data_IF_736411206241
#
_entry.id   IF_736411206241
#
_cell.length_a   1.000
_cell.length_b   1.000
_cell.length_c   1.000
_cell.angle_alpha   90.00
_cell.angle_beta   90.00
_cell.angle_gamma   90.00
#
_symmetry.space_group_name_H-M   'P 1'
#
loop_
_entity.id
_entity.type
_entity.pdbx_description
1 polymer ?
#
# COMPACT_ATOMS: atom_id res chain seq x y z
N UNK A 1 -6.88 2.04 -21.98
CA UNK A 1 -6.67 1.16 -21.01
C UNK A 1 -5.42 1.82 -20.44
N UNK A 2 -5.62 2.71 -19.07
CA UNK A 2 -4.18 3.21 -19.00
C UNK A 2 -3.80 2.25 -17.28
N UNK A 3 -2.30 2.07 -17.57
CA UNK A 3 -1.98 0.89 -16.50
C UNK A 3 -0.65 2.15 -15.69
N UNK A 4 -1.12 1.94 -14.36
CA UNK A 4 -0.32 3.21 -13.33
C UNK A 4 0.75 2.12 -12.43
N UNK A 5 1.63 1.37 -12.79
CA UNK A 5 2.42 0.89 -11.55
C UNK A 5 2.99 2.11 -10.20
N UNK A 6 2.02 2.46 -9.23
CA UNK A 6 2.93 3.08 -8.17
C UNK A 6 3.22 2.22 -7.24
N UNK A 7 4.64 1.95 -7.17
CA UNK A 7 5.18 1.43 -6.65
C UNK A 7 5.16 1.81 -4.65
N UNK A 8 4.76 1.68 -3.96
CA UNK A 8 4.33 1.95 -2.74
C UNK A 8 5.66 2.17 -1.70
N UNK A 9 6.02 3.60 -1.15
CA UNK A 9 7.40 3.33 -0.43
C UNK A 9 7.26 2.85 1.02
N UNK A 10 5.87 3.03 1.39
CA UNK A 10 5.15 2.40 3.08
C UNK A 10 4.42 1.59 2.66
N UNK A 11 4.29 0.54 3.79
CA UNK A 11 2.74 -0.54 3.66
C UNK A 11 1.95 0.60 4.56
N UNK A 12 0.87 1.29 3.86
CA UNK A 12 -0.04 1.85 4.60
C UNK A 12 -1.09 1.75 3.49
N UNK A 13 -2.13 1.86 4.20
CA UNK A 13 -3.43 2.03 3.28
C UNK A 13 -3.60 3.76 2.37
N UNK A 14 -3.34 4.65 3.49
CA UNK A 14 -3.22 5.46 2.65
C UNK A 14 -2.74 5.72 1.38
N UNK A 15 -1.67 5.23 1.47
CA UNK A 15 -0.67 5.85 0.45
C UNK A 15 -1.16 4.99 -0.96
N UNK A 16 -1.73 3.87 -0.59
CA UNK A 16 -2.56 2.67 -1.33
C UNK A 16 -3.58 2.79 -2.23
N UNK A 17 -4.31 3.56 -1.13
CA UNK A 17 -5.93 3.68 -1.63
C UNK A 17 -6.08 5.23 -1.59
N UNK A 18 -5.76 6.22 -0.37
CA UNK A 18 -6.31 7.31 -0.25
C UNK A 18 -5.96 8.03 -1.32
N UNK A 19 -4.27 8.53 -1.97
CA UNK A 19 -3.80 9.12 -2.53
C UNK A 19 -4.17 8.74 -3.82
N UNK A 20 -4.28 7.72 -4.42
CA UNK A 20 -4.93 7.37 -5.59
C UNK A 20 -6.57 7.30 -6.08
N UNK A 21 -7.32 7.16 -5.01
CA UNK A 21 -8.40 7.01 -5.46
C UNK A 21 -9.31 7.82 -4.53
N UNK A 22 -8.69 8.76 -3.90
CA UNK A 22 -10.25 9.87 -3.15
C UNK A 22 -10.06 10.87 -4.10
N UNK A 23 -11.27 11.69 -4.68
CA UNK A 23 -12.20 12.42 -5.66
C UNK A 23 -10.73 13.53 -6.04
N UNK A 24 -10.05 14.09 -4.92
CA UNK A 24 -9.42 15.26 -4.78
C UNK A 24 -7.92 15.06 -4.95
N UNK A 25 -7.70 13.47 -4.88
CA UNK A 25 -6.59 13.13 -4.79
C UNK A 25 -5.35 13.43 -6.10
N UNK A 26 -4.02 14.33 -5.97
CA UNK A 26 -3.50 14.51 -7.32
C UNK A 26 -2.89 13.24 -7.96
N UNK A 27 -2.98 11.95 -7.73
CA UNK A 27 -2.83 11.00 -8.19
C UNK A 27 -3.69 10.56 -8.33
N UNK A 28 -4.80 10.60 -8.46
CA UNK A 28 -6.27 9.21 -8.95
C UNK A 28 -6.13 9.97 -11.16
N UNK A 29 -5.44 9.49 -11.27
CA UNK A 29 -5.09 9.41 -12.79
C UNK A 29 -6.36 8.06 -13.26
N UNK A 30 -7.16 7.73 -12.61
CA UNK A 30 -8.50 6.83 -12.91
C UNK A 30 -9.40 7.69 -13.24
N UNK A 31 -9.43 8.77 -12.84
CA UNK A 31 -10.61 9.40 -12.71
C UNK A 31 -11.85 9.16 -12.12
N UNK A 32 -11.15 8.26 -11.08
CA UNK A 32 -12.32 7.66 -10.16
C UNK A 32 -12.89 8.84 -9.16
N UNK A 33 -14.18 8.57 -8.84
CA UNK A 33 -14.61 9.52 -7.82
C UNK A 33 -15.78 8.73 -6.89
N UNK A 34 -16.06 8.45 -5.66
CA UNK A 34 -17.01 7.97 -5.31
C UNK A 34 -16.87 8.78 -3.45
N UNK A 35 -18.14 9.89 -3.23
CA UNK A 35 -18.03 10.50 -2.18
C UNK A 35 -17.67 9.47 -0.66
N UNK A 36 -19.12 8.13 -1.24
CA UNK A 36 -19.10 7.20 -0.12
C UNK A 36 -17.71 6.67 0.44
N UNK A 37 -16.71 6.43 -0.63
CA UNK A 37 -15.71 5.92 -0.60
C UNK A 37 -14.73 7.34 0.08
N UNK A 38 -14.96 8.18 -0.13
CA UNK A 38 -14.33 9.45 0.47
C UNK A 38 -14.31 9.56 2.27
N UNK A 39 -15.72 9.31 2.35
CA UNK A 39 -15.66 8.98 3.96
C UNK A 39 -15.04 8.06 4.51
N UNK A 40 -15.01 6.54 4.03
CA UNK A 40 -14.60 6.00 4.17
C UNK A 40 -12.80 5.78 4.56
N UNK A 41 -12.55 6.49 3.18
CA UNK A 41 -10.94 7.22 3.03
C UNK A 41 -10.55 8.15 4.38
N UNK A 42 -11.36 8.89 4.84
CA UNK A 42 -10.82 9.97 5.63
C UNK A 42 -11.20 9.05 7.10
N UNK A 43 -12.36 8.25 7.51
CA UNK A 43 -12.48 7.48 8.54
C UNK A 43 -11.35 6.47 9.05
N UNK A 44 -10.99 5.79 7.85
CA UNK A 44 -9.38 4.73 8.14
C UNK A 44 -8.33 5.72 8.41
N UNK A 45 -8.19 6.67 8.00
CA UNK A 45 -7.04 7.65 7.72
C UNK A 45 -6.55 8.40 9.06
N UNK A 46 -8.05 8.59 9.95
CA UNK A 46 -7.96 8.64 11.38
C UNK A 46 -8.02 7.93 12.46
N UNK A 47 -8.39 6.84 12.27
CA UNK A 47 -8.30 5.42 13.37
C UNK A 47 -6.86 5.09 13.24
N UNK A 48 -6.74 5.38 14.80
CA UNK A 48 -5.13 4.69 15.17
C UNK A 48 -4.73 3.43 15.79
N UNK A 49 -6.45 2.79 15.58
CA UNK A 49 -6.34 1.28 16.08
C UNK A 49 -6.15 0.68 14.76
N UNK A 50 -4.95 -0.22 14.70
CA UNK A 50 -4.77 -0.84 13.43
C UNK A 50 -6.04 -1.50 13.42
N UNK A 51 -6.34 -2.60 14.14
CA UNK A 51 -7.67 -3.65 14.25
C UNK A 51 -8.49 -2.94 13.62
N UNK A 52 -9.26 -1.82 13.92
CA UNK A 52 -10.42 -1.30 14.02
C UNK A 52 -9.94 -0.35 12.41
N UNK A 53 -9.00 0.27 11.75
CA UNK A 53 -8.66 0.23 10.85
C UNK A 53 -8.78 -0.62 9.67
N UNK A 54 -8.90 -2.01 10.13
CA UNK A 54 -8.61 -3.19 9.34
C UNK A 54 -9.86 -3.02 7.99
N UNK A 55 -11.34 -3.03 9.29
CA UNK A 55 -12.65 -3.34 8.62
C UNK A 55 -13.15 -1.84 7.55
N UNK A 56 -12.94 -0.63 7.79
CA UNK A 56 -12.73 0.32 6.36
C UNK A 56 -11.68 -0.07 5.61
N UNK A 57 -10.76 -0.78 5.35
CA UNK A 57 -9.55 -0.38 4.74
C UNK A 57 -10.63 -2.05 3.53
N UNK A 58 -10.73 -3.10 4.30
CA UNK A 58 -11.24 -4.14 3.08
C UNK A 58 -12.38 -3.73 2.74
N UNK A 59 -13.38 -2.70 3.68
CA UNK A 59 -14.83 -2.08 2.59
C UNK A 59 -14.04 -1.62 1.32
N UNK A 60 -13.31 -0.56 1.54
CA UNK A 60 -12.66 0.35 0.32
C UNK A 60 -12.09 -0.75 -0.35
N UNK A 61 -11.57 -1.89 -0.57
CA UNK A 61 -10.82 -2.31 -1.22
C UNK A 61 -12.04 -3.58 -1.61
N UNK A 62 -12.81 -3.89 -1.24
CA UNK A 62 -14.24 -4.72 -2.16
C UNK A 62 -14.88 -3.65 -3.16
N UNK A 63 -15.26 -2.50 -2.60
CA UNK A 63 -16.19 -1.62 -3.53
C UNK A 63 -15.36 -1.20 -4.58
N UNK A 64 -13.83 -0.53 -4.53
CA UNK A 64 -12.94 -0.21 -5.45
C UNK A 64 -12.83 -1.73 -7.02
N UNK A 65 -12.85 -2.80 -6.12
CA UNK A 65 -12.63 -3.64 -7.36
C UNK A 65 -14.25 -4.31 -8.07
N UNK A 66 -15.19 -3.67 -6.87
CA UNK A 66 -16.93 -3.98 -7.48
C UNK A 66 -17.44 -3.01 -8.34
N UNK A 67 -16.80 -1.84 -8.40
CA UNK A 67 -17.13 -0.67 -8.91
C UNK A 67 -15.76 -0.80 -10.31
N UNK A 68 -14.77 -1.81 -10.34
CA UNK A 68 -14.09 -1.85 -11.34
C UNK A 68 -12.99 -0.70 -11.72
N UNK A 69 -13.03 -0.20 -10.19
CA UNK A 69 -11.73 1.24 -10.03
C UNK A 69 -10.26 0.36 -10.11
N UNK A 70 -10.27 -0.56 -8.85
CA UNK A 70 -9.38 -1.33 -8.78
C UNK A 70 -9.20 -3.01 -9.43
N UNK A 71 -9.12 -3.20 -10.89
CA UNK A 71 -9.14 -4.86 -11.16
C UNK A 71 -8.00 -5.62 -10.88
N UNK A 72 -7.83 -6.06 -10.04
CA UNK A 72 -6.57 -6.89 -9.73
C UNK A 72 -6.16 -7.93 -10.69
N UNK A 73 -5.02 -8.04 -11.48
CA UNK A 73 -4.83 -8.46 -12.83
C UNK A 73 -3.62 -9.93 -12.13
N UNK A 74 -2.71 -9.17 -11.42
CA UNK A 74 -1.67 -10.54 -10.51
C UNK A 74 -1.20 -10.23 -8.98
N UNK A 75 -1.09 -11.14 -8.55
CA UNK A 75 0.03 -10.70 -7.57
C UNK A 75 1.41 -10.90 -7.67
N UNK A 76 2.06 -9.77 -7.42
CA UNK A 76 3.20 -10.00 -7.68
C UNK A 76 4.14 -10.73 -5.92
N UNK A 77 4.86 -11.88 -6.32
CA UNK A 77 5.88 -12.38 -5.65
C UNK A 77 6.97 -11.71 -5.82
N UNK A 78 7.78 -11.37 -4.37
CA UNK A 78 9.47 -10.64 -4.19
C UNK A 78 10.26 -11.96 -3.47
N UNK A 79 11.15 -11.78 -3.88
CA UNK A 79 12.32 -12.79 -3.17
C UNK A 79 13.29 -11.96 -2.38
N UNK A 80 13.79 -11.52 -1.48
CA UNK A 80 15.25 -11.28 -1.49
C UNK A 80 15.83 -12.02 -0.77
N UNK A 81 17.28 -11.84 -1.51
CA UNK A 81 18.48 -12.69 -0.94
C UNK A 81 19.51 -12.06 -0.43
N UNK A 82 20.43 -13.11 0.52
CA UNK A 82 21.52 -12.18 1.23
C UNK A 82 22.45 -13.52 1.28
N UNK A 83 23.69 -13.28 1.61
CA UNK A 83 24.71 -13.96 2.01
C UNK A 83 24.69 -14.43 3.72
N UNK A 84 25.12 -15.59 3.84
CA UNK A 84 25.11 -15.80 5.29
C UNK A 84 25.85 -14.51 6.34
N UNK A 85 26.81 -14.37 5.64
CA UNK A 85 27.33 -13.12 6.67
C UNK A 85 26.68 -11.79 6.55
N UNK A 86 25.61 -11.37 5.83
CA UNK A 86 25.25 -10.00 6.07
C UNK A 86 24.32 -10.59 7.37
N UNK A 87 24.34 -9.65 8.49
CA UNK A 87 23.43 -10.21 9.66
C UNK A 87 22.07 -9.34 9.79
N UNK A 88 21.00 -9.43 10.92
CA UNK A 88 20.21 -8.16 10.95
C UNK A 88 18.99 -7.90 9.67
N UNK A 89 19.65 -8.33 8.61
CA UNK A 89 18.63 -7.88 7.58
C UNK A 89 17.02 -8.45 8.25
N UNK A 90 15.96 -7.42 8.07
CA UNK A 90 14.79 -7.51 8.47
C UNK A 90 14.18 -7.32 7.12
N UNK A 91 13.15 -7.98 6.51
CA UNK A 91 12.41 -8.04 4.95
C UNK A 91 11.21 -6.75 5.49
N UNK A 92 10.86 -6.07 5.06
CA UNK A 92 9.76 -5.24 4.84
C UNK A 92 8.44 -6.43 3.65
N UNK A 93 7.77 -6.07 3.66
CA UNK A 93 6.96 -6.43 2.81
C UNK A 93 5.90 -5.34 2.38
N UNK A 94 5.79 -4.98 0.38
CA UNK A 94 5.03 -3.83 0.50
C UNK A 94 5.26 -2.87 0.45
N UNK A 95 6.92 -2.63 0.54
CA UNK A 95 7.96 -1.59 0.78
C UNK A 95 8.72 -1.68 0.03
N UNK A 96 9.42 -0.11 -0.61
CA UNK A 96 10.29 -0.35 -2.37
C UNK A 96 11.89 -0.83 -1.05
N UNK A 97 12.68 -0.95 -1.76
CA UNK A 97 13.73 -0.95 -1.28
C UNK A 97 13.72 -1.18 0.66
N UNK A 98 13.15 -2.29 0.93
CA UNK A 98 13.00 -2.80 2.23
C UNK A 98 12.69 -1.46 3.10
N UNK A 99 12.21 -0.70 2.71
CA UNK A 99 11.56 0.58 3.70
C UNK A 99 12.90 1.42 4.27
N UNK A 100 13.85 1.26 3.37
CA UNK A 100 15.23 1.78 3.63
C UNK A 100 15.75 1.20 5.22
N UNK A 101 15.53 0.51 5.68
CA UNK A 101 15.60 0.18 7.05
C UNK A 101 16.77 -0.75 7.02
N UNK A 102 17.77 0.10 7.11
CA UNK A 102 19.27 -0.46 6.72
C UNK A 102 19.89 -0.18 8.04
N UNK A 103 19.66 0.59 9.09
CA UNK A 103 20.39 0.51 10.26
C UNK A 103 20.68 0.01 10.91
N UNK A 104 20.46 -1.65 11.03
CA UNK A 104 20.95 -2.61 12.18
C UNK A 104 21.61 -3.60 11.20
N UNK A 105 21.61 -3.76 9.58
CA UNK A 105 22.39 -4.17 9.12
C UNK A 105 24.54 -4.15 8.72
N UNK A 106 24.58 -5.53 9.36
CA UNK A 106 25.92 -5.57 9.74
C UNK A 106 26.60 -6.87 8.64
N UNK A 107 28.15 -6.44 8.56
CA UNK A 107 28.71 -8.03 8.01
C UNK A 107 29.60 -8.13 8.75
N UNK A 108 29.00 -9.89 9.29
CA UNK A 108 30.29 -10.90 9.93
C UNK A 108 31.23 -11.26 9.17
N UNK A 109 32.27 -10.33 9.24
CA UNK A 109 33.57 -11.27 8.41
C UNK A 109 34.73 -11.93 9.27
#
# INVERSE_FOLDING_TARGET
MFWVYIPGGIDDPDQQLYEIYACSAERNYSGYCSRELDELFDRQSMEANQEKRRQPVWEIDKRLQQDGARPIIWYNVGATCWRPHVKRLTTMINSIYNGWRFEEVWLDK
#
